data_IF_549413196951
#
_entry.id   IF_549413196951
#
_cell.length_a   1.000
_cell.length_b   1.000
_cell.length_c   1.000
_cell.angle_alpha   90.00
_cell.angle_beta   90.00
_cell.angle_gamma   90.00
#
_symmetry.space_group_name_H-M   'P 1'
#
loop_
_entity.id
_entity.type
_entity.pdbx_description
1 polymer ?
#
# COMPACT_ATOMS: atom_id res chain seq x y z
N UNK A 1 5.48 -16.72 -10.46
CA UNK A 1 4.46 -16.01 -11.63
C UNK A 1 3.52 -16.76 -12.16
N UNK A 2 4.30 -17.93 -13.05
CA UNK A 2 3.72 -18.76 -14.00
C UNK A 2 2.90 -19.83 -13.34
N UNK A 3 3.31 -20.25 -12.67
CA UNK A 3 2.28 -21.01 -11.36
C UNK A 3 1.02 -20.74 -11.03
N UNK A 4 1.68 -19.50 -10.12
CA UNK A 4 0.30 -19.15 -10.13
C UNK A 4 -0.84 -18.39 -10.80
N UNK A 5 -0.30 -18.13 -11.84
CA UNK A 5 -1.09 -17.64 -13.20
C UNK A 5 -1.80 -18.93 -13.88
N UNK A 6 -1.55 -20.20 -13.99
CA UNK A 6 -1.96 -21.33 -14.26
C UNK A 6 -2.81 -21.71 -13.40
N UNK A 7 -2.16 -22.06 -11.84
CA UNK A 7 -3.53 -22.56 -10.62
C UNK A 7 -4.28 -21.26 -10.48
N UNK A 8 -4.25 -20.12 -10.83
CA UNK A 8 -5.45 -19.28 -10.57
C UNK A 8 -6.41 -19.57 -11.38
N UNK A 9 -5.98 -19.62 -12.78
CA UNK A 9 -7.00 -19.88 -13.67
C UNK A 9 -7.94 -21.36 -13.51
N UNK A 10 -7.28 -22.15 -12.94
CA UNK A 10 -7.57 -23.31 -12.72
C UNK A 10 -8.83 -23.26 -11.76
N UNK A 11 -8.32 -22.46 -11.07
CA UNK A 11 -9.20 -22.05 -9.17
C UNK A 11 -10.19 -20.96 -9.41
N UNK A 12 -10.17 -20.09 -11.30
CA UNK A 12 -11.20 -18.80 -11.38
C UNK A 12 -10.55 -17.47 -10.15
N UNK A 13 -9.04 -18.07 -9.74
CA UNK A 13 -8.96 -16.75 -9.19
C UNK A 13 -7.70 -15.93 -10.08
N UNK A 14 -7.57 -14.76 -9.49
CA UNK A 14 -5.99 -13.85 -10.56
C UNK A 14 -5.03 -14.50 -9.60
N UNK A 15 -4.20 -14.36 -9.85
CA UNK A 15 -2.42 -14.86 -9.31
C UNK A 15 -2.08 -13.89 -8.20
N UNK A 16 -2.63 -12.63 -8.16
CA UNK A 16 -2.46 -11.44 -7.46
C UNK A 16 -3.57 -12.34 -5.99
N UNK A 17 -4.82 -12.99 -6.17
CA UNK A 17 -5.07 -13.40 -5.13
C UNK A 17 -4.39 -14.41 -4.34
N UNK A 18 -3.76 -15.13 -5.18
CA UNK A 18 -3.18 -16.37 -4.46
C UNK A 18 -1.72 -15.95 -3.94
N UNK A 19 -0.85 -15.11 -4.52
CA UNK A 19 0.16 -14.47 -3.45
C UNK A 19 -0.24 -13.82 -2.22
N UNK A 20 -1.50 -12.66 -2.14
CA UNK A 20 -2.41 -12.72 -0.86
C UNK A 20 -2.00 -13.79 -0.26
N UNK A 21 -2.91 -14.96 -0.16
CA UNK A 21 -3.22 -16.20 0.87
C UNK A 21 -2.04 -16.81 0.59
N UNK A 22 -0.90 -16.46 0.26
CA UNK A 22 0.80 -17.13 0.46
C UNK A 22 0.95 -16.33 1.84
N UNK A 23 0.80 -14.90 1.31
CA UNK A 23 1.52 -13.51 2.38
C UNK A 23 1.46 -13.61 3.51
N UNK A 24 -0.53 -13.93 3.45
CA UNK A 24 -1.15 -13.78 4.78
C UNK A 24 -0.42 -14.76 5.75
N UNK A 25 -0.09 -16.19 5.39
CA UNK A 25 -0.24 -16.94 6.19
C UNK A 25 1.58 -16.75 6.93
N UNK A 26 2.45 -15.69 6.56
CA UNK A 26 3.45 -15.37 6.90
C UNK A 26 3.21 -14.05 8.52
N UNK A 27 4.17 -14.29 9.23
CA UNK A 27 3.90 -12.94 10.20
C UNK A 27 4.37 -12.37 9.82
N UNK A 28 3.68 -10.99 10.66
CA UNK A 28 4.32 -9.75 10.48
C UNK A 28 6.11 -9.82 10.95
N UNK A 29 6.24 -9.19 10.11
CA UNK A 29 8.00 -8.91 9.74
C UNK A 29 8.77 -9.78 8.94
N UNK A 30 7.89 -10.55 8.23
CA UNK A 30 8.79 -11.94 7.50
C UNK A 30 10.00 -12.22 7.86
N UNK A 31 9.48 -13.24 9.11
CA UNK A 31 10.55 -13.33 10.07
C UNK A 31 12.15 -13.00 9.31
N UNK A 32 12.12 -11.59 9.40
CA UNK A 32 13.33 -10.86 9.47
C UNK A 32 13.83 -10.60 7.98
N UNK A 33 13.07 -10.99 6.60
CA UNK A 33 13.28 -10.67 5.60
C UNK A 33 12.81 -9.49 5.42
N UNK A 34 13.90 -8.96 4.86
CA UNK A 34 13.40 -7.18 4.89
C UNK A 34 13.33 -7.17 3.07
N UNK A 35 13.18 -6.40 2.01
CA UNK A 35 12.93 -5.76 0.55
C UNK A 35 13.44 -4.44 0.43
N UNK A 36 13.83 -3.94 0.20
CA UNK A 36 13.82 -2.74 -0.49
C UNK A 36 13.72 -2.06 -1.72
N UNK A 37 12.52 -2.02 -2.20
CA UNK A 37 11.86 -1.61 -3.32
C UNK A 37 12.27 -0.86 -4.26
N UNK A 38 13.84 -0.49 -4.04
CA UNK A 38 14.44 0.60 -5.35
C UNK A 38 15.01 -0.23 -6.59
N UNK A 39 13.70 -0.62 -7.39
CA UNK A 39 14.42 -1.50 -8.43
C UNK A 39 14.42 -0.57 -9.48
N UNK A 40 13.74 0.69 -9.66
CA UNK A 40 14.66 1.65 -10.52
C UNK A 40 15.35 2.97 -10.16
N UNK A 41 16.36 2.76 -9.39
CA UNK A 41 16.22 4.16 -8.71
C UNK A 41 15.21 4.39 -7.36
N UNK A 42 15.64 5.67 -6.38
CA UNK A 42 14.67 5.92 -5.46
C UNK A 42 14.63 7.63 -5.45
N UNK A 43 13.42 8.09 -5.81
CA UNK A 43 13.05 9.83 -6.04
C UNK A 43 12.78 10.19 -4.55
N UNK A 44 12.36 9.28 -3.58
CA UNK A 44 11.95 10.35 -2.69
C UNK A 44 11.56 9.14 -1.23
N UNK A 45 12.26 9.43 0.00
CA UNK A 45 12.87 10.59 0.17
C UNK A 45 14.38 10.83 -0.24
N UNK A 46 14.81 9.42 -0.50
CA UNK A 46 16.67 9.30 -1.33
C UNK A 46 16.51 9.75 -3.10
N UNK A 47 17.05 10.65 -3.00
CA UNK A 47 17.36 11.06 -4.34
C UNK A 47 19.02 10.17 -4.99
N UNK A 48 18.48 9.09 -5.48
CA UNK A 48 19.29 8.03 -5.93
C UNK A 48 18.82 7.36 -7.03
N UNK A 49 19.05 7.70 -8.29
CA UNK A 49 18.98 6.85 -9.72
C UNK A 49 19.63 5.77 -9.91
N UNK A 50 20.68 5.53 -8.57
CA UNK A 50 21.18 3.95 -8.95
C UNK A 50 21.21 3.02 -7.83
N UNK A 51 20.19 3.28 -6.68
CA UNK A 51 19.63 2.62 -5.59
C UNK A 51 19.17 1.82 -6.54
N UNK A 52 19.21 0.10 -5.80
CA UNK A 52 18.74 -0.61 -6.52
C UNK A 52 17.61 -2.00 -4.95
N UNK A 53 17.32 -2.72 -6.01
CA UNK A 53 16.17 -3.66 -5.42
C UNK A 53 16.82 -4.70 -4.25
N UNK A 54 16.81 -4.87 -3.17
CA UNK A 54 17.81 -5.67 -2.34
C UNK A 54 16.53 -6.73 -1.43
N UNK A 55 16.87 -8.13 -1.60
CA UNK A 55 16.28 -8.79 0.11
C UNK A 55 17.37 -9.24 0.91
N UNK A 56 17.38 -8.77 2.20
CA UNK A 56 18.09 -8.61 3.08
C UNK A 56 17.41 -9.57 4.59
N UNK A 57 18.61 -10.75 5.08
CA UNK A 57 17.99 -11.47 5.81
C UNK A 57 17.79 -12.62 5.49
N UNK A 58 18.27 -13.39 3.83
CA UNK A 58 17.72 -14.14 3.55
C UNK A 58 18.75 -15.65 4.06
N UNK A 59 17.68 -16.52 4.30
CA UNK A 59 17.95 -17.98 4.93
C UNK A 59 17.69 -18.91 4.13
N UNK A 60 17.52 -20.63 4.40
CA UNK A 60 16.96 -21.25 3.64
C UNK A 60 15.45 -21.59 4.73
N UNK A 61 15.48 -20.94 5.51
CA UNK A 61 14.14 -21.12 6.09
C UNK A 61 12.87 -20.28 5.76
N UNK A 62 13.52 -19.24 4.57
CA UNK A 62 12.32 -18.45 3.65
C UNK A 62 11.87 -19.50 2.39
N UNK A 63 10.65 -18.93 2.75
CA UNK A 63 9.79 -19.32 1.51
C UNK A 63 9.26 -18.27 0.50
N UNK A 64 8.67 -18.83 -0.48
CA UNK A 64 7.87 -17.70 -1.33
C UNK A 64 6.71 -17.11 -1.17
N UNK A 65 6.14 -17.12 0.53
CA UNK A 65 5.06 -16.65 1.19
C UNK A 65 6.01 -15.51 1.73
N UNK A 66 7.36 -15.28 2.04
CA UNK A 66 7.78 -14.49 2.83
C UNK A 66 8.57 -13.59 1.89
N UNK A 67 8.82 -13.74 1.04
CA UNK A 67 9.17 -13.07 -0.21
C UNK A 67 8.28 -12.14 -0.73
N UNK A 68 7.09 -12.97 -0.83
CA UNK A 68 5.79 -11.44 -1.26
C UNK A 68 5.25 -11.28 -0.03
N UNK A 69 5.52 -11.83 1.29
CA UNK A 69 4.99 -10.69 2.42
C UNK A 69 5.97 -9.13 2.39
N UNK A 70 7.50 -10.37 2.49
CA UNK A 70 8.72 -8.95 2.40
C UNK A 70 8.42 -7.89 1.36
N UNK A 71 7.96 -7.85 0.61
CA UNK A 71 7.72 -7.26 -0.79
C UNK A 71 6.96 -6.76 -0.47
N UNK A 72 5.62 -6.69 0.26
CA UNK A 72 4.27 -6.08 0.17
C UNK A 72 4.98 -5.11 1.58
N UNK A 73 5.83 -5.41 3.12
CA UNK A 73 6.14 -5.02 4.03
C UNK A 73 6.96 -3.20 3.18
N UNK A 74 8.03 -3.89 2.50
CA UNK A 74 8.79 -3.10 1.84
C UNK A 74 8.37 -1.46 1.44
N UNK A 75 7.44 -2.08 0.52
CA UNK A 75 6.71 -0.85 -0.09
C UNK A 75 6.14 -0.30 1.01
N UNK A 76 5.47 -0.50 1.60
CA UNK A 76 4.67 0.16 3.13
C UNK A 76 5.77 0.72 4.35
N UNK A 77 7.38 0.20 4.07
CA UNK A 77 8.08 0.72 5.11
C UNK A 77 8.66 2.23 4.16
N UNK A 78 8.85 1.99 2.93
CA UNK A 78 9.27 3.22 1.71
C UNK A 78 8.26 4.22 2.19
N UNK A 79 7.03 3.90 2.12
CA UNK A 79 5.22 4.98 2.24
C UNK A 79 5.58 5.32 3.72
N UNK A 80 6.35 5.07 5.10
CA UNK A 80 6.08 5.03 6.15
C UNK A 80 7.72 6.13 6.19
N UNK A 81 8.61 5.93 5.63
CA UNK A 81 9.80 6.83 5.13
C UNK A 81 9.52 7.81 4.96
N UNK A 82 8.89 7.76 3.72
CA UNK A 82 8.18 9.55 3.27
C UNK A 82 7.36 10.44 4.24
N UNK A 83 6.77 9.57 4.86
CA UNK A 83 5.75 9.56 6.21
C UNK A 83 6.64 10.58 6.94
N UNK A 84 7.99 10.24 7.38
CA UNK A 84 8.46 10.29 8.49
C UNK A 84 9.57 11.68 7.72
N UNK A 85 9.59 11.85 7.13
CA UNK A 85 10.57 12.54 6.45
C UNK A 85 9.92 13.79 6.27
N UNK A 86 8.18 13.62 5.78
CA UNK A 86 7.50 14.72 5.71
C UNK A 86 6.84 15.47 7.04
N UNK A 87 6.67 14.25 7.89
CA UNK A 87 6.67 15.29 9.83
C UNK A 87 7.88 16.04 9.61
N UNK A 88 8.86 15.29 9.71
CA UNK A 88 10.09 16.12 9.80
C UNK A 88 10.27 17.83 9.43
N UNK A 89 9.75 17.70 8.23
CA UNK A 89 8.97 19.02 7.65
C UNK A 89 7.73 19.59 7.89
N UNK A 90 7.34 19.09 9.04
CA UNK A 90 5.97 20.13 9.17
C UNK A 90 5.05 19.45 8.57
N UNK A 91 4.91 18.72 8.12
CA UNK A 91 3.30 18.32 7.53
C UNK A 91 3.29 16.94 8.44
N UNK A 92 1.87 17.48 9.21
CA UNK A 92 1.13 16.53 9.79
C UNK A 92 -0.05 15.60 8.82
N UNK A 93 0.07 14.20 9.06
CA UNK A 93 -0.49 13.45 8.18
C UNK A 93 -1.59 12.37 9.16
N UNK A 94 -2.93 12.66 8.89
CA UNK A 94 -4.06 11.85 9.90
C UNK A 94 -4.13 10.56 9.61
N UNK A 95 -4.44 10.96 8.20
CA UNK A 95 -5.24 9.55 7.42
C UNK A 95 -4.57 9.47 6.43
N UNK A 96 -4.39 7.79 5.85
CA UNK A 96 -4.03 7.54 4.21
C UNK A 96 -5.16 7.13 3.64
N UNK A 97 -4.97 8.00 1.95
CA UNK A 97 -6.07 7.32 1.14
C UNK A 97 -5.41 6.43 0.11
N UNK A 98 -6.39 5.21 0.11
CA UNK A 98 -5.11 4.19 -0.63
C UNK A 98 -6.19 4.08 -2.06
N UNK A 99 -5.65 3.88 -2.91
CA UNK A 99 -6.44 3.91 -4.46
C UNK A 99 -6.06 3.24 -5.52
N UNK A 100 -6.61 2.78 -6.58
CA UNK A 100 -5.76 1.93 -7.21
C UNK A 100 -5.49 0.74 -6.90
N UNK A 101 -5.20 -0.58 -8.11
CA UNK A 101 -5.23 -1.85 -7.68
C UNK A 101 -4.59 -2.70 -6.61
N UNK A 102 -3.36 -2.14 -5.70
CA UNK A 102 -2.63 -2.31 -4.78
C UNK A 102 -3.46 -1.94 -3.37
N UNK A 103 -4.90 -1.32 -3.70
CA UNK A 103 -5.79 -1.14 -2.42
C UNK A 103 -7.08 -1.91 -2.71
N UNK A 104 -7.19 -3.14 -3.17
CA UNK A 104 -8.10 -3.87 -3.50
C UNK A 104 -7.58 -5.34 -3.19
N UNK A 105 -6.43 -5.17 -2.59
CA UNK A 105 -5.85 -6.38 -1.49
C UNK A 105 -6.29 -5.90 -0.12
N UNK A 106 -6.84 -6.47 0.81
CA UNK A 106 -7.17 -6.25 2.10
C UNK A 106 -5.90 -6.76 2.93
N UNK A 107 -4.94 -7.50 2.42
CA UNK A 107 -3.93 -7.79 3.07
C UNK A 107 -2.78 -6.71 3.18
N UNK A 108 -2.58 -6.03 2.07
CA UNK A 108 -2.00 -5.07 1.81
C UNK A 108 -2.31 -3.84 2.07
N UNK A 109 -3.35 -3.53 2.05
CA UNK A 109 -4.20 -2.27 2.39
C UNK A 109 -3.76 -2.26 3.73
N UNK A 110 -3.84 -3.37 5.08
CA UNK A 110 -3.51 -3.58 6.47
C UNK A 110 -2.36 -3.54 6.56
N UNK A 111 -0.90 -4.10 6.11
CA UNK A 111 -0.28 -4.31 6.40
C UNK A 111 0.38 -2.50 5.97
N UNK A 112 -0.23 -1.44 4.91
CA UNK A 112 0.30 -0.23 4.90
C UNK A 112 -0.07 0.29 6.24
N UNK A 113 -1.31 0.04 6.75
CA UNK A 113 -1.65 1.02 7.76
C UNK A 113 -0.85 0.24 9.19
N UNK A 114 -1.03 -0.96 9.18
CA UNK A 114 0.21 -1.18 10.24
C UNK A 114 1.62 -1.00 10.58
N UNK A 115 1.85 -0.93 9.45
CA UNK A 115 3.61 -0.19 9.29
C UNK A 115 3.97 1.37 9.66
N UNK A 116 2.64 1.90 8.79
CA UNK A 116 2.58 3.47 8.94
C UNK A 116 2.09 3.88 10.14
N UNK A 117 1.08 3.03 11.20
CA UNK A 117 0.71 3.46 12.36
C UNK A 117 -0.56 4.42 12.10
N UNK A 118 -0.91 4.68 10.56
CA UNK A 118 -1.69 5.64 10.41
C UNK A 118 -3.13 4.64 10.05
N UNK A 119 -4.98 5.13 9.89
CA UNK A 119 -5.64 4.80 9.94
C UNK A 119 -5.35 4.90 7.75
N UNK A 120 -6.34 3.81 6.64
CA UNK A 120 -6.59 4.44 5.85
C UNK A 120 -8.02 3.86 5.26
N UNK A 121 -8.18 4.80 4.41
CA UNK A 121 -9.32 4.65 3.98
C UNK A 121 -9.50 4.56 2.49
N UNK A 122 -10.50 3.51 2.00
CA UNK A 122 -10.38 2.84 0.43
C UNK A 122 -11.67 3.19 0.22
N UNK A 123 -11.51 4.84 -0.98
CA UNK A 123 -12.88 5.27 -1.41
C UNK A 123 -13.53 3.75 -2.34
N UNK A 124 -14.85 3.77 -2.36
CA UNK A 124 -15.95 2.93 -3.48
C UNK A 124 -15.10 3.40 -4.61
N UNK A 125 -14.46 3.91 -5.50
CA UNK A 125 -14.40 4.44 -7.06
C UNK A 125 -12.82 3.84 -7.18
N UNK A 126 -12.91 2.91 -8.03
CA UNK A 126 -11.76 2.59 -8.49
C UNK A 126 -11.08 3.20 -9.77
N UNK A 127 -11.79 4.26 -9.99
CA UNK A 127 -11.16 5.68 -10.76
C UNK A 127 -11.00 6.51 -10.39
N UNK A 128 -10.61 6.61 -9.53
CA UNK A 128 -10.06 8.30 -8.65
C UNK A 128 -9.37 9.38 -9.39
N UNK A 129 -9.08 8.58 -10.72
CA UNK A 129 -8.36 10.20 -11.64
C UNK A 129 -9.42 10.83 -12.56
N UNK A 130 -10.46 9.77 -13.08
CA UNK A 130 -11.58 10.27 -13.85
C UNK A 130 -12.54 10.92 -12.95
N UNK A 131 -12.70 10.43 -11.91
CA UNK A 131 -13.72 11.07 -10.65
C UNK A 131 -12.99 12.50 -10.80
N UNK A 132 -11.82 12.75 -9.94
CA UNK A 132 -11.10 13.59 -9.74
C UNK A 132 -10.93 14.83 -11.19
N UNK A 133 -11.25 14.17 -12.27
CA UNK A 133 -11.39 14.93 -13.47
C UNK A 133 -12.87 15.56 -13.63
N UNK A 134 -13.85 15.02 -13.59
CA UNK A 134 -15.37 15.11 -12.99
C UNK A 134 -15.56 15.95 -12.27
N UNK A 135 -14.91 16.02 -10.91
CA UNK A 135 -15.16 17.18 -9.94
C UNK A 135 -14.38 18.31 -10.25
N UNK A 136 -13.24 18.64 -10.90
CA UNK A 136 -12.52 19.87 -11.62
C UNK A 136 -13.64 20.28 -12.70
N UNK A 137 -14.08 19.86 -13.73
CA UNK A 137 -14.71 20.04 -14.72
C UNK A 137 -16.46 20.74 -13.70
N UNK A 138 -16.98 19.48 -12.98
CA UNK A 138 -17.93 20.22 -12.31
C UNK A 138 -18.16 21.50 -11.31
N UNK A 139 -16.67 21.55 -10.64
CA UNK A 139 -16.89 22.82 -10.09
C UNK A 139 -16.83 24.14 -11.45
N UNK A 140 -15.89 23.55 -12.17
CA UNK A 140 -15.49 24.93 -13.23
C UNK A 140 -17.00 25.47 -13.56
N UNK A 141 -17.84 24.26 -13.77
CA UNK A 141 -19.13 25.17 -14.29
C UNK A 141 -20.22 25.22 -13.74
N UNK A 142 -19.91 25.20 -12.58
CA UNK A 142 -20.99 25.92 -11.32
C UNK A 142 -22.02 25.05 -10.92
N UNK A 143 -21.89 23.21 -11.78
CA UNK A 143 -22.49 22.27 -11.37
C UNK A 143 -22.27 22.17 -9.46
N UNK A 144 -21.20 22.19 -8.69
CA UNK A 144 -20.80 22.05 -7.09
C UNK A 144 -20.57 23.56 -7.09
N UNK A 145 -20.87 24.29 -5.66
CA UNK A 145 -20.54 25.23 -5.27
C UNK A 145 -18.73 25.39 -5.15
N UNK A 146 -18.46 24.00 -4.71
CA UNK A 146 -17.02 24.30 -4.32
C UNK A 146 -16.24 22.96 -4.68
N UNK A 147 -14.75 22.77 -4.29
CA UNK A 147 -14.42 21.42 -4.38
C UNK A 147 -14.73 20.48 -2.90
N UNK A 148 -15.03 20.99 -2.14
CA UNK A 148 -15.79 20.15 -0.56
C UNK A 148 -16.92 19.43 -1.10
N UNK A 149 -17.90 20.31 -1.21
CA UNK A 149 -19.44 20.28 -1.62
C UNK A 149 -18.99 19.04 -3.06
N UNK A 150 -18.45 19.17 -3.73
CA UNK A 150 -18.27 17.74 -4.82
C UNK A 150 -17.39 16.78 -4.11
N UNK A 151 -16.87 16.68 -3.43
CA UNK A 151 -16.67 15.70 -2.66
C UNK A 151 -17.14 14.97 -1.75
N UNK A 152 -17.85 15.57 -1.56
CA UNK A 152 -19.05 15.13 0.25
C UNK A 152 -19.83 14.73 -0.75
N UNK A 153 -20.43 14.95 -1.77
CA UNK A 153 -21.55 14.33 -2.59
C UNK A 153 -21.07 13.08 -3.45
N UNK A 154 -19.68 12.86 -4.06
CA UNK A 154 -19.46 11.93 -4.94
C UNK A 154 -18.54 11.21 -4.34
N UNK A 155 -17.78 11.28 -3.30
CA UNK A 155 -16.66 10.39 -2.74
C UNK A 155 -17.16 9.68 -1.39
N UNK A 156 -17.75 8.10 -1.84
CA UNK A 156 -17.92 7.25 -0.79
C UNK A 156 -16.91 6.67 -0.23
N UNK A 157 -16.77 6.15 0.88
CA UNK A 157 -15.54 5.40 1.37
C UNK A 157 -16.29 3.77 1.73
N UNK A 158 -15.37 2.67 0.81
CA UNK A 158 -15.73 1.42 0.86
C UNK A 158 -15.35 0.53 2.35
N UNK A 159 -13.91 1.06 2.68
CA UNK A 159 -13.24 0.50 3.97
C UNK A 159 -12.48 1.51 4.64
N UNK A 160 -12.26 0.87 5.94
CA UNK A 160 -11.54 1.41 6.79
C UNK A 160 -10.56 0.40 7.24
N UNK A 161 -9.10 0.83 7.31
CA UNK A 161 -8.06 -0.18 7.89
C UNK A 161 -7.55 0.80 9.32
N UNK A 162 -7.66 0.27 10.26
CA UNK A 162 -7.17 0.63 11.78
C UNK A 162 -5.61 0.29 12.19
N UNK A 163 -4.48 0.71 12.23
CA UNK A 163 -2.98 -0.20 12.54
C UNK A 163 -3.71 -0.71 13.40
N UNK A 164 -3.27 -1.99 13.33
CA UNK A 164 -2.94 -3.23 14.56
C UNK A 164 -1.87 -2.82 15.54
N UNK A 165 -1.78 -2.60 16.64
CA UNK A 165 -1.08 -2.00 17.69
C UNK A 165 0.28 -3.25 17.90
N UNK A 166 -0.14 -4.29 17.75
CA UNK A 166 0.72 -5.13 17.49
C UNK A 166 1.42 -5.72 16.75
N UNK A 167 1.18 -5.13 15.46
CA UNK A 167 1.98 -6.24 14.17
C UNK A 167 2.97 -4.28 14.06
N UNK A 168 2.28 -2.93 14.23
CA UNK A 168 3.35 -1.86 14.41
C UNK A 168 4.37 -1.79 15.38
N UNK A 169 4.04 -2.68 16.46
CA UNK A 169 5.19 -2.73 17.40
C UNK A 169 6.54 -3.66 16.64
N UNK A 170 5.96 -4.79 15.48
CA UNK A 170 7.17 -5.21 15.08
C UNK A 170 7.78 -4.49 14.07
N UNK A 171 6.56 -3.60 12.98
CA UNK A 171 7.54 -2.49 12.17
C UNK A 171 8.54 -1.56 12.35
N UNK A 172 7.96 -1.54 14.05
CA UNK A 172 9.46 0.16 14.60
C UNK A 172 10.24 -0.69 14.94
N UNK A 173 10.70 -1.65 14.62
CA UNK A 173 11.74 -2.48 15.16
C UNK A 173 12.78 -3.02 13.67
N UNK A 174 12.24 -2.78 12.99
CA UNK A 174 12.50 -2.89 11.30
C UNK A 174 13.18 -2.04 10.56
#
# INVERSE_FOLDING_TARGET
ADYERVRGKELGKSSLVLFNEIAEKIAPGSDGLIFLPYMSGERSPIWDPDAKGVFYGLDFSKTKGHFVRAAMEGVALSLKHNLDVAKEAGAEVSVLRAMGGSANSLLWTQIKSDVTGKPIVVPSSDTATTLGAAILAGVGIAMYKDFEEAVELTVENKRFHEPNPENYKVYEKN
#
